data_IF_278381443385
#
_entry.id   IF_278381443385
#
_cell.length_a   1.000
_cell.length_b   1.000
_cell.length_c   1.000
_cell.angle_alpha   90.00
_cell.angle_beta   90.00
_cell.angle_gamma   90.00
#
_symmetry.space_group_name_H-M   'P 1'
#
loop_
_entity.id
_entity.type
_entity.pdbx_description
1 polymer ?
#
# COMPACT_ATOMS: atom_id res chain seq x y z
N UNK A 1 -31.31 33.63 -17.32
CA UNK A 1 -29.43 34.05 -16.90
C UNK A 1 -29.79 33.32 -15.51
N UNK A 2 -29.98 31.80 -14.88
CA UNK A 2 -29.91 31.04 -13.99
C UNK A 2 -29.21 29.78 -13.89
N UNK A 3 -28.45 29.58 -15.25
CA UNK A 3 -28.02 28.09 -15.08
C UNK A 3 -26.53 28.19 -14.99
N UNK A 4 -25.63 29.35 -14.98
CA UNK A 4 -24.18 28.68 -14.85
C UNK A 4 -23.63 29.24 -13.88
N UNK A 5 -24.16 29.27 -12.78
CA UNK A 5 -23.88 29.10 -11.13
C UNK A 5 -24.34 27.61 -10.36
N UNK A 6 -24.79 26.75 -11.61
CA UNK A 6 -24.77 25.33 -10.55
C UNK A 6 -23.49 24.10 -11.18
N UNK A 7 -22.62 24.82 -12.38
CA UNK A 7 -22.13 23.80 -12.88
C UNK A 7 -20.31 24.07 -11.71
N UNK A 8 -20.20 25.11 -11.43
CA UNK A 8 -19.16 25.24 -10.88
C UNK A 8 -18.90 24.22 -9.62
N UNK A 9 -19.80 23.73 -8.89
CA UNK A 9 -20.26 23.84 -7.67
C UNK A 9 -19.92 21.84 -7.42
N UNK A 10 -20.55 21.20 -9.09
CA UNK A 10 -20.57 19.96 -9.20
C UNK A 10 -19.39 19.40 -9.59
N UNK A 11 -18.56 19.98 -10.62
CA UNK A 11 -17.50 20.17 -10.84
C UNK A 11 -16.10 19.91 -9.63
N UNK A 12 -16.39 20.86 -9.12
CA UNK A 12 -15.60 20.95 -7.82
C UNK A 12 -15.60 19.74 -6.92
N UNK A 13 -16.74 19.05 -6.57
CA UNK A 13 -17.38 17.61 -6.18
C UNK A 13 -16.62 16.96 -6.58
N UNK A 14 -17.05 16.58 -8.16
CA UNK A 14 -16.79 15.54 -8.70
C UNK A 14 -14.85 15.27 -8.98
N UNK A 15 -14.23 16.72 -9.23
CA UNK A 15 -12.85 16.45 -9.13
C UNK A 15 -12.16 15.98 -7.72
N UNK A 16 -12.47 16.65 -7.13
CA UNK A 16 -12.70 15.91 -4.95
C UNK A 16 -12.44 14.54 -5.06
N UNK A 17 -13.96 14.05 -6.08
CA UNK A 17 -14.08 12.36 -5.98
C UNK A 17 -13.19 11.81 -6.93
N UNK A 18 -12.53 12.37 -7.61
CA UNK A 18 -11.50 11.77 -8.19
C UNK A 18 -10.40 11.32 -8.03
N UNK A 19 -10.08 12.16 -6.87
CA UNK A 19 -8.68 12.07 -6.16
C UNK A 19 -9.25 10.97 -4.96
N UNK A 20 -10.04 10.14 -4.80
CA UNK A 20 -10.81 8.86 -4.28
C UNK A 20 -10.71 7.54 -4.78
N UNK A 21 -9.69 7.72 -6.42
CA UNK A 21 -9.92 6.37 -7.02
C UNK A 21 -8.36 6.19 -6.14
N UNK A 22 -9.03 5.23 -5.24
CA UNK A 22 -7.73 4.40 -4.66
C UNK A 22 -7.25 3.36 -5.47
N UNK A 23 -5.64 4.58 -5.74
CA UNK A 23 -4.73 3.78 -6.79
C UNK A 23 -4.87 2.48 -6.71
N UNK A 24 -4.47 1.81 -7.93
CA UNK A 24 -4.00 0.59 -8.29
C UNK A 24 -2.96 0.46 -6.90
N UNK A 25 -1.75 0.91 -7.09
CA UNK A 25 -1.05 0.91 -5.88
C UNK A 25 -1.60 0.55 -4.46
N UNK A 26 -2.92 1.60 -3.77
CA UNK A 26 -3.77 1.25 -2.71
C UNK A 26 -3.65 -0.44 -2.30
N UNK A 27 -3.75 -1.30 -3.25
CA UNK A 27 -4.14 -2.64 -2.63
C UNK A 27 -2.75 -3.36 -2.19
N UNK A 28 -1.73 -3.19 -2.87
CA UNK A 28 -0.31 -3.11 -2.61
C UNK A 28 0.22 -3.08 -1.31
N UNK A 29 0.82 -4.38 -0.66
CA UNK A 29 1.15 -4.12 0.75
C UNK A 29 2.70 -5.04 0.34
N UNK A 30 3.43 -5.23 1.40
CA UNK A 30 4.79 -5.04 1.41
C UNK A 30 4.93 -6.03 2.74
N UNK A 31 5.00 -7.42 2.97
CA UNK A 31 5.75 -8.06 4.06
C UNK A 31 7.06 -8.65 4.54
N UNK A 32 7.47 -8.04 5.28
CA UNK A 32 8.79 -8.28 5.74
C UNK A 32 8.93 -8.60 7.17
N UNK A 33 9.20 -10.53 6.73
CA UNK A 33 9.51 -10.90 8.30
C UNK A 33 10.48 -12.16 7.64
N UNK A 34 11.79 -12.31 8.96
CA UNK A 34 12.70 -13.22 8.12
C UNK A 34 12.15 -14.61 9.10
N UNK A 35 11.00 -14.83 9.29
CA UNK A 35 10.71 -16.19 9.42
C UNK A 35 9.73 -16.67 8.55
N UNK A 36 9.75 -17.34 7.67
CA UNK A 36 9.24 -17.70 6.97
C UNK A 36 7.98 -18.61 7.02
N UNK A 37 7.76 -19.30 8.14
CA UNK A 37 6.29 -19.57 8.63
C UNK A 37 5.17 -18.12 8.93
N UNK A 38 5.66 -17.09 9.21
CA UNK A 38 4.87 -15.86 9.89
C UNK A 38 4.65 -15.24 8.80
N UNK A 39 5.55 -15.08 7.80
CA UNK A 39 5.43 -14.40 6.76
C UNK A 39 4.42 -14.93 5.42
N UNK A 40 4.54 -16.53 5.39
CA UNK A 40 3.81 -17.07 5.23
C UNK A 40 2.27 -16.81 4.83
N UNK A 41 2.38 -17.15 6.71
CA UNK A 41 0.89 -17.01 7.11
C UNK A 41 0.00 -15.69 6.93
N UNK A 42 0.91 -14.51 7.48
CA UNK A 42 0.65 -13.32 6.89
C UNK A 42 -0.09 -12.66 5.36
N UNK A 43 0.62 -13.29 4.17
CA UNK A 43 0.40 -13.50 2.79
C UNK A 43 -0.59 -14.11 2.49
N UNK A 44 -0.60 -15.94 3.15
CA UNK A 44 -2.02 -16.15 3.10
C UNK A 44 -3.08 -15.35 3.58
N UNK A 45 -2.99 -14.71 4.84
CA UNK A 45 -4.57 -14.26 5.22
C UNK A 45 -4.90 -12.98 4.45
N UNK A 46 -3.92 -11.92 3.96
CA UNK A 46 -3.87 -10.70 3.29
C UNK A 46 -4.28 -10.94 1.99
N UNK A 47 -3.88 -11.88 1.17
CA UNK A 47 -3.89 -12.02 -0.33
C UNK A 47 -5.27 -12.48 -1.06
N UNK A 48 -5.98 -12.41 -0.10
CA UNK A 48 -7.73 -12.60 -0.37
C UNK A 48 -8.06 -11.21 -0.51
N UNK A 49 -7.38 -10.29 0.11
CA UNK A 49 -7.85 -8.91 -0.42
C UNK A 49 -7.30 -7.76 -0.60
N UNK A 50 -5.65 -8.33 -1.18
CA UNK A 50 -4.56 -7.40 -1.00
C UNK A 50 -3.39 -7.70 -2.07
N UNK A 51 -2.95 -7.45 -2.52
CA UNK A 51 -1.89 -7.48 -3.88
C UNK A 51 -0.42 -7.84 -3.18
N UNK A 52 0.06 -9.13 -1.95
CA UNK A 52 0.60 -8.80 -1.38
C UNK A 52 2.19 -9.33 -2.02
N UNK A 53 3.42 -8.78 -1.95
CA UNK A 53 4.80 -8.90 -1.95
C UNK A 53 5.24 -9.17 -0.42
N UNK A 54 5.87 -10.27 -0.44
CA UNK A 54 6.96 -10.68 0.45
C UNK A 54 8.46 -9.89 0.51
N UNK A 55 8.93 -10.32 1.66
CA UNK A 55 10.46 -10.07 1.67
C UNK A 55 11.11 -10.74 3.14
N UNK A 56 12.50 -10.93 3.19
CA UNK A 56 13.04 -12.22 3.69
C UNK A 56 13.84 -11.08 4.70
N UNK A 57 14.33 -9.88 4.27
CA UNK A 57 15.29 -8.92 4.83
C UNK A 57 14.98 -7.26 4.88
N UNK A 58 15.20 -6.73 5.41
CA UNK A 58 15.06 -4.95 4.91
C UNK A 58 15.67 -4.47 3.93
N UNK A 59 17.08 -5.59 3.21
CA UNK A 59 17.70 -4.81 2.29
C UNK A 59 16.79 -5.56 0.61
N UNK A 60 15.88 -6.75 0.88
CA UNK A 60 14.98 -7.13 -0.18
C UNK A 60 13.82 -6.44 -0.19
N UNK A 61 13.82 -5.52 0.55
CA UNK A 61 11.88 -4.69 1.50
C UNK A 61 12.43 -3.40 0.55
N UNK A 62 13.67 -2.61 0.67
CA UNK A 62 14.04 -1.95 0.66
C UNK A 62 14.28 -1.64 -1.50
N UNK A 63 14.47 -2.65 -1.68
CA UNK A 63 14.86 -3.25 -3.37
C UNK A 63 13.84 -3.14 -3.86
N UNK A 64 12.61 -3.82 -3.31
CA UNK A 64 11.11 -3.73 -4.04
C UNK A 64 10.37 -2.33 -3.60
N UNK A 65 10.63 -1.38 -2.62
CA UNK A 65 10.20 -0.20 -2.39
C UNK A 65 10.88 0.64 -3.32
N UNK A 66 12.00 0.68 -3.99
CA UNK A 66 12.64 1.38 -5.23
C UNK A 66 11.89 0.96 -6.29
N UNK A 67 11.50 -0.36 -6.51
CA UNK A 67 10.75 -0.80 -7.85
C UNK A 67 9.13 -0.21 -8.10
N UNK A 68 8.73 -0.55 -6.85
CA UNK A 68 7.21 -0.39 -7.00
C UNK A 68 6.90 0.37 -5.81
N UNK A 69 5.58 0.89 -5.89
CA UNK A 69 4.82 1.48 -4.68
C UNK A 69 3.95 0.52 -4.06
N UNK A 70 4.11 0.99 -2.43
CA UNK A 70 3.25 0.15 -1.54
C UNK A 70 2.67 0.86 -0.99
N UNK A 71 1.13 0.31 0.23
CA UNK A 71 0.54 1.60 0.63
C UNK A 71 1.18 0.99 1.56
N UNK A 72 0.99 0.04 2.25
CA UNK A 72 1.29 -0.97 3.66
C UNK A 72 2.26 -1.57 3.29
N UNK A 73 3.43 -1.03 4.48
CA UNK A 73 4.78 -1.77 5.27
C UNK A 73 4.07 -2.72 6.37
N UNK A 74 4.29 -4.09 6.48
CA UNK A 74 4.00 -4.53 7.61
C UNK A 74 5.59 -5.20 7.50
N UNK A 75 6.15 -4.97 8.72
CA UNK A 75 7.81 -5.04 9.33
C UNK A 75 7.71 -5.74 10.80
N UNK A 76 8.10 -6.92 10.51
CA UNK A 76 8.84 -7.07 12.08
C UNK A 76 9.63 -6.16 12.67
N UNK A 77 9.32 -5.69 14.22
CA UNK A 77 10.62 -5.48 14.78
C UNK A 77 11.48 -5.37 15.54
N UNK A 78 11.80 -6.60 15.38
CA UNK A 78 12.27 -7.27 16.19
C UNK A 78 13.48 -8.10 15.50
N UNK A 79 13.83 -8.01 14.21
CA UNK A 79 14.83 -8.48 13.30
C UNK A 79 16.12 -7.78 13.67
N UNK A 80 16.29 -9.33 13.99
CA UNK A 80 18.12 -9.09 14.49
C UNK A 80 19.02 -8.30 13.04
N UNK A 81 19.67 -8.03 12.86
CA UNK A 81 20.79 -7.66 12.24
C UNK A 81 20.36 -5.56 11.56
N UNK A 82 19.06 -5.01 11.63
CA UNK A 82 18.98 -3.66 11.72
C UNK A 82 17.44 -3.12 11.92
N UNK A 83 17.53 -2.35 12.67
CA UNK A 83 16.09 -1.74 13.54
C UNK A 83 15.60 -1.19 12.78
N UNK A 84 14.12 -1.75 12.81
CA UNK A 84 12.97 -1.11 12.15
C UNK A 84 12.48 -0.19 11.85
N UNK A 85 13.13 0.83 12.10
CA UNK A 85 12.81 2.28 11.82
C UNK A 85 13.81 3.29 10.96
#
# INVERSE_FOLDING_TARGET
>A
MSSALQQSATESVANCLLELQANEDDRRILIVDDEGAVREMFAAYLSETYECATASSCEEALNLLAVKNYALVVSDLTMPGRNGI
#
